data_IF_246755806576
#
_entry.id   IF_246755806576
#
_cell.length_a   1.000
_cell.length_b   1.000
_cell.length_c   1.000
_cell.angle_alpha   90.00
_cell.angle_beta   90.00
_cell.angle_gamma   90.00
#
_symmetry.space_group_name_H-M   'P 1'
#
loop_
_entity.id
_entity.type
_entity.pdbx_description
1 polymer ?
#
# COMPACT_ATOMS: atom_id res chain seq x y z
N UNK A 1 7.87 10.38 1.00
CA UNK A 1 7.47 9.45 1.09
C UNK A 1 8.30 8.45 0.88
N UNK A 2 9.24 7.78 1.79
CA UNK A 2 10.23 6.35 1.55
C UNK A 2 9.14 5.43 2.13
N UNK A 3 9.37 4.31 1.63
CA UNK A 3 8.66 3.07 1.81
C UNK A 3 7.12 2.58 1.83
N UNK A 4 6.43 2.72 0.76
CA UNK A 4 5.13 2.20 1.21
C UNK A 4 5.85 0.40 0.76
N UNK A 5 5.65 -0.67 1.77
CA UNK A 5 5.89 -1.83 2.32
C UNK A 5 4.49 -2.38 1.20
N UNK A 6 3.35 -1.81 1.16
CA UNK A 6 2.42 -2.39 0.91
C UNK A 6 1.55 -1.00 -0.04
N UNK A 7 0.80 -1.34 -1.19
CA UNK A 7 -0.29 -0.68 -1.83
C UNK A 7 -1.39 -1.58 -2.41
N UNK A 8 -2.28 -0.82 -1.87
CA UNK A 8 -3.68 -1.79 -2.58
C UNK A 8 -4.62 -0.63 -3.05
N UNK A 9 -4.97 -0.34 -4.23
CA UNK A 9 -5.71 0.68 -5.38
C UNK A 9 -7.09 0.24 -5.69
N UNK A 10 -8.19 1.17 -5.76
CA UNK A 10 -9.79 1.00 -5.77
C UNK A 10 -10.24 2.39 -6.89
N UNK A 11 -10.52 1.90 -8.07
CA UNK A 11 -11.40 3.01 -9.15
C UNK A 11 -12.95 2.73 -8.73
N UNK A 12 -13.32 3.76 -8.19
CA UNK A 12 -14.90 3.47 -7.88
C UNK A 12 -15.73 2.43 -7.19
N UNK A 13 -14.89 1.64 -6.49
CA UNK A 13 -15.10 0.94 -5.46
C UNK A 13 -14.35 -0.43 -5.76
N UNK A 14 -14.15 -0.41 -7.24
CA UNK A 14 -13.54 -1.77 -7.75
C UNK A 14 -11.99 -1.76 -7.52
N UNK A 15 -11.86 -2.84 -6.60
CA UNK A 15 -10.30 -2.89 -7.08
C UNK A 15 -9.59 -3.35 -7.81
N UNK A 16 -8.39 -2.92 -8.00
CA UNK A 16 -8.21 -2.59 -9.28
C UNK A 16 -6.88 -3.54 -9.44
N UNK A 17 -5.57 -3.53 -8.24
CA UNK A 17 -4.40 -3.77 -8.14
C UNK A 17 -4.32 -3.96 -6.75
N UNK A 18 -3.19 -4.49 -6.30
CA UNK A 18 -2.45 -4.66 -5.11
C UNK A 18 -0.64 -5.07 -5.13
N UNK A 19 0.03 -4.62 -4.96
CA UNK A 19 1.30 -4.47 -4.66
C UNK A 19 2.40 -4.59 -3.60
N UNK A 20 3.01 -5.40 -3.68
CA UNK A 20 4.08 -5.40 -2.21
C UNK A 20 5.83 -5.34 -2.39
N UNK A 21 5.68 -4.10 -1.89
CA UNK A 21 6.92 -3.77 -2.50
C UNK A 21 7.39 -1.56 -2.58
N UNK A 22 8.06 -1.29 -1.87
CA UNK A 22 8.42 0.32 -1.81
C UNK A 22 8.79 0.83 -2.85
N UNK A 23 9.72 0.09 -4.00
CA UNK A 23 11.26 0.63 -4.26
C UNK A 23 10.67 0.42 -5.92
N UNK A 24 9.77 -0.71 -6.40
CA UNK A 24 9.66 -0.42 -8.15
C UNK A 24 8.27 0.01 -8.15
N UNK A 25 7.96 0.11 -9.30
CA UNK A 25 6.33 0.95 -9.64
C UNK A 25 5.57 -0.52 -10.20
N UNK A 26 4.47 -0.02 -10.09
CA UNK A 26 3.41 -1.05 -10.28
C UNK A 26 2.19 -0.41 -11.31
N UNK A 27 1.49 -0.93 -12.36
CA UNK A 27 0.30 -0.44 -12.88
C UNK A 27 -0.59 -1.59 -13.49
N UNK A 28 -1.99 -1.23 -13.48
CA UNK A 28 -2.86 -2.11 -13.78
C UNK A 28 -4.02 -1.25 -14.98
N UNK A 29 -4.03 -2.16 -15.99
CA UNK A 29 -5.35 -1.59 -16.80
C UNK A 29 -6.48 -1.33 -16.07
N UNK A 30 -7.02 -0.23 -16.38
CA UNK A 30 -8.31 0.25 -15.85
C UNK A 30 -9.26 0.46 -16.71
N UNK A 31 -9.30 0.32 -18.04
CA UNK A 31 -10.33 0.75 -18.85
C UNK A 31 -11.21 -0.20 -19.15
N UNK A 32 -11.94 -1.15 -17.69
CA UNK A 32 -12.93 -2.04 -17.74
C UNK A 32 -13.99 -1.11 -16.73
N UNK A 33 -13.14 -0.70 -15.96
CA UNK A 33 -13.97 0.19 -14.94
C UNK A 33 -14.08 1.38 -14.87
N UNK A 34 -13.70 2.32 -15.99
CA UNK A 34 -13.80 3.86 -16.16
C UNK A 34 -14.55 4.13 -17.52
N UNK A 35 -14.85 5.09 -17.48
CA UNK A 35 -15.92 5.54 -18.91
C UNK A 35 -15.17 7.26 -19.10
N UNK A 36 -14.28 7.05 -20.56
CA UNK A 36 -14.17 8.34 -20.95
C UNK A 36 -15.19 9.58 -20.76
N UNK A 37 -14.43 10.81 -19.87
CA UNK A 37 -15.10 11.72 -19.99
C UNK A 37 -16.18 11.53 -18.62
N UNK A 38 -16.02 11.09 -17.51
CA UNK A 38 -16.76 10.78 -16.40
C UNK A 38 -15.56 10.67 -15.74
N UNK A 39 -15.92 11.89 -14.49
CA UNK A 39 -15.04 11.88 -13.35
C UNK A 39 -14.94 10.35 -12.42
N UNK A 40 -13.68 9.46 -11.75
CA UNK A 40 -13.83 8.79 -10.64
C UNK A 40 -12.71 8.91 -9.61
N UNK A 41 -13.27 8.42 -8.73
CA UNK A 41 -12.80 7.92 -7.67
C UNK A 41 -11.73 6.88 -7.13
N UNK A 42 -10.21 7.63 -6.97
CA UNK A 42 -9.47 6.52 -6.88
C UNK A 42 -8.86 6.83 -5.31
N UNK A 43 -8.88 5.56 -4.68
CA UNK A 43 -8.70 5.42 -3.57
C UNK A 43 -7.61 4.50 -3.12
N UNK A 44 -6.65 4.55 -2.40
CA UNK A 44 -4.98 3.91 -2.29
C UNK A 44 -4.88 4.18 -1.01
N UNK A 45 -4.79 2.73 -0.80
CA UNK A 45 -4.70 2.35 0.92
C UNK A 45 -2.94 2.20 0.71
N UNK A 46 -2.39 2.46 2.06
CA UNK A 46 -0.98 2.45 2.02
C UNK A 46 -0.53 1.96 3.37
N UNK A 47 0.34 0.82 3.81
CA UNK A 47 0.90 0.11 4.82
C UNK A 47 2.31 0.24 4.73
N UNK A 48 2.49 1.08 5.50
CA UNK A 48 3.76 1.02 6.07
C UNK A 48 4.22 0.27 6.95
N UNK A 49 3.54 -0.50 7.50
CA UNK A 49 4.19 -1.76 8.68
C UNK A 49 5.52 -2.79 7.81
N UNK A 50 6.71 -3.05 8.71
CA UNK A 50 7.63 -3.75 8.40
C UNK A 50 7.48 -5.00 8.74
N UNK A 51 8.02 -5.93 8.47
CA UNK A 51 7.94 -7.49 8.65
C UNK A 51 9.08 -8.18 8.52
N UNK A 52 9.84 -9.19 9.10
CA UNK A 52 10.57 -10.19 8.58
C UNK A 52 10.42 -10.04 7.18
N UNK A 53 9.60 -10.30 6.55
CA UNK A 53 9.61 -10.81 5.24
C UNK A 53 9.63 -9.96 4.17
N UNK A 54 9.53 -8.30 4.67
CA UNK A 54 9.50 -7.43 3.53
C UNK A 54 10.81 -6.65 3.63
N UNK A 55 11.33 -6.25 2.49
CA UNK A 55 12.51 -5.16 2.20
C UNK A 55 12.55 -3.98 2.04
N UNK A 56 13.08 -3.24 2.89
CA UNK A 56 14.03 -3.82 4.05
C UNK A 56 13.44 -4.42 5.36
N UNK A 57 13.83 -5.29 5.80
CA UNK A 57 13.10 -6.21 7.45
C UNK A 57 13.44 -4.95 8.54
N UNK A 58 12.00 -5.00 9.01
CA UNK A 58 11.49 -4.63 10.03
C UNK A 58 10.53 -5.07 10.97
N UNK A 59 10.26 -4.63 12.69
CA UNK A 59 9.45 -5.12 13.85
C UNK A 59 8.73 -3.93 13.97
N UNK A 60 7.82 -4.69 14.13
CA UNK A 60 6.35 -3.57 14.89
C UNK A 60 5.83 -4.26 16.12
N UNK A 61 6.14 -3.37 16.68
CA UNK A 61 6.04 -3.38 18.29
C UNK A 61 4.74 -2.51 18.72
N UNK A 62 3.59 -3.60 19.32
CA UNK A 62 2.22 -2.86 19.83
C UNK A 62 2.99 -2.41 21.32
N UNK A 63 2.71 -1.34 21.68
CA UNK A 63 2.72 -1.36 23.06
C UNK A 63 1.68 -1.06 24.04
N UNK A 64 1.73 -1.30 25.43
CA UNK A 64 0.34 -1.92 26.39
C UNK A 64 -0.85 -1.40 25.92
N UNK A 65 -1.14 -0.03 25.20
CA UNK A 65 -2.08 1.20 25.26
C UNK A 65 -2.76 0.88 23.77
N UNK A 66 -1.83 -0.83 22.53
CA UNK A 66 -2.54 -0.74 21.25
C UNK A 66 -2.20 -0.03 20.41
N UNK A 67 -0.89 0.96 20.61
CA UNK A 67 -0.60 1.69 19.59
C UNK A 67 0.92 1.34 18.91
N UNK A 68 0.94 1.05 17.77
CA UNK A 68 1.88 0.43 17.09
C UNK A 68 3.19 1.45 16.75
N UNK A 69 4.33 1.01 17.29
CA UNK A 69 5.57 1.47 16.65
C UNK A 69 6.61 0.81 15.88
N UNK A 70 7.26 1.27 14.99
CA UNK A 70 7.65 0.53 13.89
C UNK A 70 9.48 0.74 14.41
N UNK A 71 9.76 -0.46 14.32
CA UNK A 71 11.28 -0.31 14.72
C UNK A 71 12.37 -0.52 13.15
N UNK A 72 12.96 0.31 12.97
CA UNK A 72 13.85 -0.51 11.71
C UNK A 72 15.12 -0.61 12.26
N UNK A 73 15.53 -2.24 11.27
CA UNK A 73 17.12 -2.49 11.62
C UNK A 73 18.10 -2.19 10.85
N UNK A 74 19.18 -1.82 11.19
CA UNK A 74 20.21 -0.92 10.04
C UNK A 74 20.74 -2.33 9.27
#
# INVERSE_FOLDING_TARGET
MRSTHYGKVWVNNQEVMEHQGGYTPFEADVTPYVIAGKSVRITVCVNNELNWQTIPPGMVITDENGKKKQSYFP
#
